data_IF_491775251582
#
_entry.id   IF_491775251582
#
_cell.length_a   1.000
_cell.length_b   1.000
_cell.length_c   1.000
_cell.angle_alpha   90.00
_cell.angle_beta   90.00
_cell.angle_gamma   90.00
#
_symmetry.space_group_name_H-M   'P 1'
#
loop_
_entity.id
_entity.type
_entity.pdbx_description
1 polymer ?
#
# COMPACT_ATOMS: atom_id res chain seq x y z
N UNK A 1 -0.23 -36.80 0.11
CA UNK A 1 -0.94 -36.14 1.18
C UNK A 1 -0.06 -34.79 1.49
N UNK A 2 -0.54 -33.83 1.60
CA UNK A 2 -0.07 -32.19 1.76
C UNK A 2 0.62 -32.50 3.15
N UNK A 3 1.84 -32.22 2.82
CA UNK A 3 2.87 -32.27 4.84
C UNK A 3 2.75 -30.72 5.01
N UNK A 4 1.95 -30.40 6.26
CA UNK A 4 1.69 -28.89 6.60
C UNK A 4 2.35 -28.82 7.41
N UNK A 5 3.71 -29.58 7.82
CA UNK A 5 4.98 -29.50 8.78
C UNK A 5 6.12 -28.44 8.51
N UNK A 6 6.05 -28.19 7.08
CA UNK A 6 7.11 -27.44 6.55
C UNK A 6 6.25 -25.93 6.78
N UNK A 7 5.44 -25.77 6.83
CA UNK A 7 4.96 -23.78 7.42
C UNK A 7 5.37 -23.54 8.26
N UNK A 8 6.78 -22.84 8.52
CA UNK A 8 7.57 -22.19 9.77
C UNK A 8 6.71 -21.21 9.67
N UNK A 9 6.45 -20.97 11.04
CA UNK A 9 5.86 -19.80 11.50
C UNK A 9 6.50 -18.30 11.27
N UNK A 10 6.99 -17.28 10.15
CA UNK A 10 8.32 -16.51 9.62
C UNK A 10 7.98 -15.85 11.22
N UNK A 11 9.38 -15.78 11.48
CA UNK A 11 9.50 -15.32 12.53
C UNK A 11 9.34 -14.03 12.57
N UNK A 12 8.60 -13.46 13.88
CA UNK A 12 7.98 -11.85 13.89
C UNK A 12 8.68 -10.85 12.84
N UNK A 13 8.41 -10.62 11.68
CA UNK A 13 8.90 -10.07 10.62
C UNK A 13 8.76 -8.41 10.96
N UNK A 14 9.38 -7.49 10.71
CA UNK A 14 9.38 -5.94 10.41
C UNK A 14 8.44 -5.50 9.77
N UNK A 15 7.44 -4.67 9.98
CA UNK A 15 6.53 -4.37 8.86
C UNK A 15 6.40 -4.30 7.51
N UNK A 16 5.32 -4.90 6.82
CA UNK A 16 5.84 -5.71 5.42
C UNK A 16 6.20 -4.19 4.47
N UNK A 17 7.04 -4.73 3.68
CA UNK A 17 7.67 -3.28 2.78
C UNK A 17 6.76 -3.69 1.82
N UNK A 18 6.26 -4.40 1.09
CA UNK A 18 5.25 -4.23 -0.26
C UNK A 18 4.19 -4.05 -0.09
N UNK A 19 3.67 -3.29 -0.45
CA UNK A 19 2.54 -2.69 -0.42
C UNK A 19 1.05 -3.46 -0.42
N UNK A 20 1.10 -4.37 -1.61
CA UNK A 20 0.67 -5.40 -1.21
C UNK A 20 0.36 -6.11 -0.54
N UNK A 21 0.94 -6.41 0.20
CA UNK A 21 1.56 -7.03 1.74
C UNK A 21 0.75 -6.59 3.07
N UNK A 22 1.37 -5.21 2.67
CA UNK A 22 0.43 -4.03 3.68
C UNK A 22 -0.76 -3.65 3.87
N UNK A 23 -1.21 -4.33 2.62
CA UNK A 23 -3.04 -4.11 1.95
C UNK A 23 -3.31 -5.47 2.68
N UNK A 24 -3.00 -6.48 2.42
CA UNK A 24 -3.26 -7.85 3.15
C UNK A 24 -3.25 -8.36 4.42
N UNK A 25 -2.48 -7.42 4.83
CA UNK A 25 -2.04 -7.60 6.43
C UNK A 25 -2.73 -6.43 7.64
N UNK A 26 -3.70 -5.36 6.38
CA UNK A 26 -3.96 -4.32 6.95
C UNK A 26 -5.84 -5.62 7.93
N UNK A 27 -6.21 -4.35 9.33
CA UNK A 27 -7.88 -5.29 9.37
C UNK A 27 -8.36 -4.71 8.58
N UNK A 28 -9.29 -5.57 8.22
CA UNK A 28 -10.39 -5.53 7.39
C UNK A 28 -11.12 -3.94 7.61
N UNK A 29 -11.32 -3.20 6.33
CA UNK A 29 -11.28 -1.88 6.33
C UNK A 29 -12.94 -1.43 6.33
N UNK A 30 -13.66 -2.43 6.94
CA UNK A 30 -15.18 -2.39 7.29
C UNK A 30 -15.62 -2.22 5.97
N UNK A 31 -15.92 -0.83 5.21
CA UNK A 31 -16.54 -0.43 3.72
C UNK A 31 -15.53 -0.77 2.85
N UNK A 32 -14.53 -0.77 2.90
CA UNK A 32 -13.34 -0.85 1.94
C UNK A 32 -13.53 -2.08 0.92
N UNK A 33 -13.57 -1.48 -0.62
CA UNK A 33 -13.06 -2.91 -1.30
C UNK A 33 -11.84 -3.82 -0.72
N UNK A 34 -12.78 -4.98 -0.59
CA UNK A 34 -11.94 -6.15 -0.48
C UNK A 34 -10.58 -6.72 -0.87
N UNK A 35 -10.54 -5.74 -2.28
CA UNK A 35 -9.35 -6.39 -3.27
C UNK A 35 -8.90 -4.91 -3.96
N UNK A 36 -7.89 -4.83 -4.38
CA UNK A 36 -7.23 -4.15 -5.36
C UNK A 36 -7.60 -4.07 -6.14
N UNK A 37 -8.02 -3.20 -7.36
CA UNK A 37 -8.38 -3.43 -8.46
C UNK A 37 -7.19 -3.15 -9.10
N UNK A 38 -6.85 -4.27 -10.29
CA UNK A 38 -6.01 -4.38 -11.15
C UNK A 38 -5.01 -3.43 -11.48
N UNK A 39 -5.38 -1.99 -11.72
CA UNK A 39 -5.14 -0.87 -12.57
C UNK A 39 -3.71 -0.39 -10.87
N UNK A 40 -4.30 -0.65 -9.54
CA UNK A 40 -3.95 -0.01 -8.24
C UNK A 40 -3.04 -1.09 -8.29
N UNK A 41 -2.93 -2.32 -8.08
CA UNK A 41 -2.10 -3.69 -7.87
C UNK A 41 -1.25 -2.88 -8.82
N UNK A 42 -1.43 -3.41 -9.90
CA UNK A 42 -0.19 -3.19 -11.07
C UNK A 42 0.51 -1.54 -11.09
N UNK A 43 -0.08 -0.51 -10.46
CA UNK A 43 0.51 0.26 -10.08
C UNK A 43 1.75 0.15 -8.78
N UNK A 44 1.12 -0.30 -7.99
CA UNK A 44 1.97 -0.61 -6.79
C UNK A 44 2.94 -1.79 -7.03
N UNK A 45 2.51 -2.62 -7.91
CA UNK A 45 3.93 -3.58 -7.78
C UNK A 45 4.96 -2.82 -8.83
N UNK A 46 4.38 -2.02 -9.73
CA UNK A 46 5.54 -1.27 -10.61
C UNK A 46 6.82 -0.21 -9.89
N UNK A 47 5.87 0.67 -9.02
CA UNK A 47 6.75 1.38 -7.85
C UNK A 47 7.56 0.68 -6.80
N UNK A 48 7.29 -0.82 -6.53
CA UNK A 48 8.11 -1.74 -5.53
C UNK A 48 9.16 -1.74 -6.39
N UNK A 49 9.21 -2.24 -7.17
CA UNK A 49 10.11 -2.65 -7.94
C UNK A 49 11.01 -1.52 -8.37
N UNK A 50 10.32 -0.44 -8.48
CA UNK A 50 11.35 0.60 -8.90
C UNK A 50 11.53 2.20 -7.62
N UNK A 51 11.21 1.14 -6.34
CA UNK A 51 11.44 1.91 -5.04
C UNK A 51 12.56 3.01 -4.60
N UNK A 52 13.73 2.68 -5.28
CA UNK A 52 14.78 3.38 -5.33
C UNK A 52 14.84 4.47 -5.83
N UNK A 53 13.88 4.69 -6.63
CA UNK A 53 13.94 6.04 -8.08
C UNK A 53 13.54 6.80 -6.92
N UNK A 54 14.12 8.44 -6.94
CA UNK A 54 13.66 9.91 -6.19
C UNK A 54 12.58 10.15 -6.63
N UNK A 55 12.08 10.02 -7.73
CA UNK A 55 10.65 10.24 -8.08
C UNK A 55 9.83 9.52 -9.04
N UNK A 56 8.58 9.69 -8.98
CA UNK A 56 7.91 9.03 -9.45
C UNK A 56 7.04 9.38 -9.67
N UNK A 57 6.01 8.87 -11.51
CA UNK A 57 4.95 9.60 -11.95
C UNK A 57 4.09 8.42 -11.85
N UNK A 58 2.92 8.90 -10.85
CA UNK A 58 1.78 7.28 -11.12
C UNK A 58 0.22 8.00 -11.75
N UNK A 59 -0.07 7.77 -12.81
CA UNK A 59 -0.94 7.72 -13.38
C UNK A 59 -2.23 6.84 -13.58
N UNK A 60 -3.77 7.10 -12.99
CA UNK A 60 -4.54 6.20 -12.94
C UNK A 60 -5.48 7.42 -13.06
N UNK A 61 -7.02 6.68 -13.44
CA UNK A 61 -8.14 7.44 -13.92
C UNK A 61 -9.06 7.34 -12.98
N UNK A 62 -9.98 8.77 -12.78
CA UNK A 62 -10.34 8.92 -11.48
C UNK A 62 -11.69 7.84 -11.30
N UNK A 63 -12.09 8.21 -10.51
CA UNK A 63 -12.87 6.54 -9.64
C UNK A 63 -12.32 5.69 -8.93
N UNK A 64 -10.86 5.59 -9.59
CA UNK A 64 -10.32 4.38 -9.60
C UNK A 64 -9.23 4.12 -8.14
N UNK A 65 -9.52 5.11 -7.31
CA UNK A 65 -9.20 4.83 -5.86
C UNK A 65 -7.85 4.85 -5.66
N UNK A 66 -7.51 6.42 -6.26
CA UNK A 66 -5.73 6.79 -6.21
C UNK A 66 -5.48 6.64 -4.80
N UNK A 67 -6.24 7.41 -3.58
CA UNK A 67 -5.77 7.65 -2.37
C UNK A 67 -5.40 6.20 -2.06
N UNK A 68 -5.67 4.94 -2.29
CA UNK A 68 -5.17 4.33 -1.45
C UNK A 68 -3.81 3.69 -1.96
N UNK A 69 -3.83 3.82 -3.73
CA UNK A 69 -2.24 3.70 -3.54
C UNK A 69 -1.20 5.03 -3.16
N UNK A 70 -1.63 6.01 -3.05
CA UNK A 70 -0.89 6.45 -2.31
C UNK A 70 -0.73 6.24 -1.10
N UNK A 71 -1.23 6.19 -0.16
CA UNK A 71 -1.69 5.76 1.40
C UNK A 71 -0.56 4.33 1.22
N UNK A 72 -0.79 3.13 0.62
CA UNK A 72 0.05 2.14 1.03
C UNK A 72 1.37 2.37 0.21
N UNK A 73 1.38 3.53 -0.34
CA UNK A 73 3.20 3.82 -0.68
C UNK A 73 3.77 4.88 0.80
N UNK A 74 3.14 5.29 1.04
CA UNK A 74 3.34 6.47 2.35
C UNK A 74 3.79 5.25 3.34
N UNK A 75 2.62 3.92 3.39
CA UNK A 75 3.00 3.34 4.58
C UNK A 75 4.17 2.56 4.43
N UNK A 76 4.51 1.78 3.53
CA UNK A 76 5.76 0.84 2.29
C UNK A 76 7.41 1.93 3.01
N UNK A 77 7.32 3.30 2.90
CA UNK A 77 8.18 4.25 2.91
C UNK A 77 8.01 4.07 4.41
N UNK A 78 7.10 3.92 5.59
CA UNK A 78 7.51 4.33 7.08
C UNK A 78 7.91 3.16 7.66
N UNK A 79 7.34 2.50 6.78
CA UNK A 79 7.94 0.90 7.18
C UNK A 79 9.56 0.44 6.87
N UNK A 80 9.60 0.84 5.95
CA UNK A 80 11.21 0.69 5.54
C UNK A 80 11.96 2.07 6.57
N UNK A 81 11.49 3.01 7.26
CA UNK A 81 11.90 4.20 8.13
C UNK A 81 12.57 5.04 7.24
N UNK A 82 11.93 5.29 6.12
CA UNK A 82 11.86 6.52 5.18
C UNK A 82 11.78 7.92 5.65
N UNK A 83 12.28 8.58 6.53
CA UNK A 83 11.38 10.10 7.25
C UNK A 83 10.30 10.42 7.31
N UNK A 84 9.47 11.45 7.67
CA UNK A 84 8.64 11.86 7.89
C UNK A 84 7.90 11.40 6.52
N UNK A 85 6.83 10.92 6.17
CA UNK A 85 5.92 11.07 4.84
C UNK A 85 4.91 11.84 5.00
N UNK A 86 4.71 12.57 3.83
CA UNK A 86 3.63 13.74 3.56
C UNK A 86 2.73 13.38 2.87
N UNK A 87 1.37 13.52 2.84
CA UNK A 87 0.59 12.64 1.95
C UNK A 87 -0.29 14.11 1.65
N UNK A 88 -0.11 15.01 0.44
CA UNK A 88 -0.88 16.01 0.27
C UNK A 88 -2.27 16.28 -0.67
N UNK A 89 -3.12 16.66 -0.06
CA UNK A 89 -4.72 16.92 -1.23
C UNK A 89 -4.36 18.33 -1.62
N UNK A 90 -5.37 18.03 -2.42
CA UNK A 90 -5.94 19.53 -3.22
C UNK A 90 -6.95 20.36 -2.79
N UNK A 91 -7.62 19.93 -2.20
CA UNK A 91 -8.72 19.92 -0.82
C UNK A 91 -9.05 19.46 0.50
N UNK A 92 -9.52 19.83 0.91
CA UNK A 92 -10.14 19.98 2.87
C UNK A 92 -10.61 18.34 2.64
N UNK A 93 -11.61 18.49 1.85
CA UNK A 93 -12.68 17.21 1.83
C UNK A 93 -11.67 16.35 1.28
N UNK A 94 -10.69 16.45 0.18
CA UNK A 94 -9.92 14.77 0.30
C UNK A 94 -8.96 14.51 1.45
N UNK A 95 -8.20 15.89 1.98
CA UNK A 95 -7.98 15.40 3.33
C UNK A 95 -8.78 14.66 4.47
N UNK A 96 -9.92 14.89 4.66
CA UNK A 96 -10.94 14.43 5.26
C UNK A 96 -11.25 13.15 5.32
N UNK A 97 -11.14 12.51 3.65
CA UNK A 97 -11.73 11.25 3.44
C UNK A 97 -10.54 10.42 3.38
N UNK A 98 -9.35 10.66 3.30
CA UNK A 98 -7.82 9.96 3.26
C UNK A 98 -7.69 9.42 5.16
N UNK A 99 -8.24 10.93 6.11
CA UNK A 99 -7.15 10.55 7.33
C UNK A 99 -8.47 10.12 7.75
N UNK A 100 -9.51 9.45 7.67
CA UNK A 100 -10.16 8.47 8.58
C UNK A 100 -10.04 7.18 8.00
#
# INVERSE_FOLDING_TARGET
MIDFGKFKRPPGGGAPLDPIEIFKNSPNLGNAPNDLWEGQAQALKTWHVNRAKSDSLIVLNTGAGKSIVGVLIAQSLVNEKIGPVLFVCSTIDLVTQTAK
#
